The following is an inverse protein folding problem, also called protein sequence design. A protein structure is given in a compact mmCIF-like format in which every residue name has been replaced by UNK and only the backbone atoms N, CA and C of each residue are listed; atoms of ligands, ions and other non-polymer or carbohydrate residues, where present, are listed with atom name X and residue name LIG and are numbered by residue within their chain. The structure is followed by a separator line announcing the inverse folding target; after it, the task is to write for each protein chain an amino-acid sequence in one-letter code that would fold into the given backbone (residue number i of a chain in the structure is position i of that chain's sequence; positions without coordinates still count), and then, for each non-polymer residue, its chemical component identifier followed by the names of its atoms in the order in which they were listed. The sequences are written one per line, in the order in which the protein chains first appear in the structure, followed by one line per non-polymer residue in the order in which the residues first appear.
data_IF_342676082713
#
_entry.id   IF_342676082713
#
_cell.length_a   1.000
_cell.length_b   1.000
_cell.length_c   1.000
_cell.angle_alpha   90.00
_cell.angle_beta   90.00
_cell.angle_gamma   90.00
#
_symmetry.space_group_name_H-M   'P 1'
#
loop_
_entity.id
_entity.type
_entity.pdbx_description
1 polymer ?
#
# COMPACT_ATOMS: atom_id res chain seq x y z
N UNK A 1 -34.39 24.61 15.03
CA UNK A 1 -33.64 24.41 15.85
C UNK A 1 -32.83 22.55 15.91
N UNK A 2 -32.10 22.43 15.26
CA UNK A 2 -30.99 21.98 16.24
C UNK A 2 -31.51 20.36 16.42
N UNK A 3 -31.13 19.26 16.02
CA UNK A 3 -29.38 18.75 16.41
C UNK A 3 -29.14 17.69 15.58
N UNK A 4 -28.19 17.51 14.52
CA UNK A 4 -26.92 17.17 14.83
C UNK A 4 -27.05 16.00 15.55
N UNK A 5 -26.48 14.55 14.65
CA UNK A 5 -26.16 13.39 15.38
C UNK A 5 -25.41 12.68 14.01
N UNK A 6 -24.18 13.18 13.53
CA UNK A 6 -22.87 12.31 13.93
C UNK A 6 -22.91 10.75 13.27
N UNK A 7 -21.92 11.43 12.30
CA UNK A 7 -21.41 10.74 11.84
C UNK A 7 -20.43 9.35 12.53
N UNK A 8 -21.18 8.28 13.10
CA UNK A 8 -20.07 7.67 13.73
C UNK A 8 -19.24 6.41 12.60
N UNK A 9 -17.66 7.08 11.67
CA UNK A 9 -16.95 6.43 11.29
C UNK A 9 -16.57 5.24 12.22
N UNK A 10 -17.90 4.16 12.59
CA UNK A 10 -17.31 3.53 13.74
C UNK A 10 -16.62 2.13 12.92
N UNK A 11 -15.10 1.95 13.48
CA UNK A 11 -14.18 1.06 13.00
C UNK A 11 -14.26 0.29 12.16
N UNK A 12 -13.43 0.77 10.66
CA UNK A 12 -13.01 -0.02 10.09
C UNK A 12 -11.99 -1.26 10.81
N UNK A 13 -12.58 -2.38 10.44
CA UNK A 13 -11.54 -3.56 11.23
C UNK A 13 -10.64 -3.75 10.53
N UNK A 14 -9.38 -3.79 11.63
CA UNK A 14 -8.20 -3.80 11.55
C UNK A 14 -7.98 -5.16 10.92
N UNK A 15 -8.33 -6.30 10.78
CA UNK A 15 -8.03 -7.17 10.37
C UNK A 15 -8.76 -7.85 8.86
N UNK A 16 -7.76 -7.76 7.97
CA UNK A 16 -7.88 -8.77 6.79
C UNK A 16 -8.72 -9.93 6.93
N UNK A 17 -10.06 -9.45 6.07
CA UNK A 17 -11.02 -10.79 5.68
C UNK A 17 -10.78 -11.49 5.06
N UNK A 18 -9.72 -12.27 4.34
CA UNK A 18 -8.86 -13.34 3.73
C UNK A 18 -9.32 -14.63 4.92
N UNK A 19 -9.04 -15.88 4.37
CA UNK A 19 -8.84 -16.91 4.62
C UNK A 19 -7.24 -17.06 5.07
N UNK A 20 -6.82 -18.00 5.55
CA UNK A 20 -5.53 -18.76 6.25
C UNK A 20 -4.57 -19.02 4.78
N UNK A 21 -5.56 -19.73 3.89
CA UNK A 21 -4.55 -20.13 2.66
C UNK A 21 -4.16 -19.10 2.10
N UNK A 22 -5.46 -17.82 1.46
CA UNK A 22 -5.67 -16.25 0.80
C UNK A 22 -4.10 -15.66 1.45
N UNK A 23 -4.15 -15.74 2.68
CA UNK A 23 -3.45 -14.69 3.46
C UNK A 23 -1.78 -15.08 2.89
N UNK A 24 -1.58 -16.57 3.14
CA UNK A 24 -0.22 -17.29 2.69
C UNK A 24 0.54 -16.87 1.32
N UNK A 25 -0.57 -17.51 0.62
CA UNK A 25 -0.39 -17.01 -1.04
C UNK A 25 -0.31 -15.66 -0.78
N UNK A 26 -1.03 -14.53 -0.22
CA UNK A 26 -0.67 -12.96 -0.76
C UNK A 26 0.58 -12.96 0.01
N UNK A 27 0.98 -13.37 1.08
CA UNK A 27 2.41 -13.00 1.81
C UNK A 27 3.41 -12.93 0.93
N UNK A 28 3.22 -14.30 0.29
CA UNK A 28 4.23 -14.66 -0.74
C UNK A 28 4.32 -13.92 -2.23
N UNK A 29 3.39 -13.58 -2.80
CA UNK A 29 2.99 -12.30 -3.84
C UNK A 29 3.50 -11.06 -3.53
N UNK A 30 3.57 -10.15 -2.20
CA UNK A 30 3.86 -9.05 -1.72
C UNK A 30 4.99 -9.18 -1.40
N UNK A 31 5.73 -9.98 -0.56
CA UNK A 31 6.90 -10.69 -0.26
C UNK A 31 8.26 -10.42 -2.04
N UNK A 32 7.33 -11.27 -2.68
CA UNK A 32 7.89 -11.21 -4.03
C UNK A 32 7.63 -9.70 -4.82
N UNK A 33 6.84 -8.91 -4.67
CA UNK A 33 6.87 -7.57 -5.50
C UNK A 33 8.01 -6.89 -4.76
N UNK A 34 8.16 -6.40 -3.33
CA UNK A 34 9.15 -5.91 -2.92
C UNK A 34 10.57 -6.04 -3.30
N UNK A 35 10.84 -7.74 -3.74
CA UNK A 35 11.99 -8.24 -3.99
C UNK A 35 12.21 -7.24 -5.50
N UNK A 36 11.49 -6.38 -6.06
CA UNK A 36 11.80 -5.78 -7.15
C UNK A 36 11.89 -4.75 -6.79
N UNK A 37 12.38 -3.64 -5.95
CA UNK A 37 12.49 -2.72 -5.54
C UNK A 37 13.47 -2.01 -5.90
N UNK A 38 13.86 -1.11 -6.87
CA UNK A 38 15.23 -0.83 -7.48
C UNK A 38 15.79 0.41 -6.47
N UNK A 39 15.11 1.11 -5.60
CA UNK A 39 15.29 2.16 -4.70
C UNK A 39 14.68 2.27 -3.70
N UNK A 40 14.61 2.67 -2.42
CA UNK A 40 13.67 3.16 -1.27
C UNK A 40 13.97 4.09 -1.37
N UNK A 41 13.43 5.27 -0.76
CA UNK A 41 13.39 6.80 -0.22
C UNK A 41 12.99 6.72 1.30
N UNK A 42 13.13 7.17 1.98
CA UNK A 42 12.81 7.42 3.62
C UNK A 42 11.95 8.74 3.08
N UNK A 43 10.54 9.26 3.60
CA UNK A 43 9.86 10.36 3.65
C UNK A 43 9.75 10.54 5.19
N UNK A 44 9.04 11.62 5.34
CA UNK A 44 8.48 11.93 6.70
C UNK A 44 7.60 11.13 7.24
N UNK A 45 6.47 10.71 6.26
CA UNK A 45 5.55 9.51 6.73
C UNK A 45 5.38 8.44 5.85
N UNK A 46 6.42 7.93 5.35
CA UNK A 46 6.48 6.69 4.94
C UNK A 46 7.03 6.41 4.13
N UNK A 47 7.38 6.04 2.84
CA UNK A 47 8.56 5.69 2.41
C UNK A 47 8.26 5.73 0.43
N UNK A 48 8.98 6.03 -0.27
CA UNK A 48 8.62 6.05 -1.44
C UNK A 48 10.12 4.65 -2.16
N UNK A 49 9.26 3.67 -3.30
CA UNK A 49 9.35 2.88 -3.16
C UNK A 49 9.84 2.98 -5.47
N UNK A 50 11.02 2.50 -6.02
CA UNK A 50 10.58 2.49 -7.37
C UNK A 50 10.91 1.70 -7.86
N UNK A 51 9.99 1.19 -8.49
CA UNK A 51 10.00 -0.23 -9.67
C UNK A 51 9.77 0.22 -11.03
N UNK A 52 10.47 -0.86 -11.43
CA UNK A 52 10.11 -1.01 -13.37
C UNK A 52 9.20 -0.32 -13.86
N UNK A 53 9.73 0.40 -15.24
CA UNK A 53 8.44 0.61 -15.79
C UNK A 53 8.51 -0.21 -16.62
N UNK A 54 7.29 -0.51 -16.64
CA UNK A 54 6.06 -1.41 -17.57
C UNK A 54 4.66 -1.12 -17.47
N UNK A 55 4.25 -2.01 -18.38
CA UNK A 55 2.42 -1.83 -18.26
C UNK A 55 2.17 -3.64 -17.35
N UNK A 56 2.81 -4.32 -17.20
CA UNK A 56 2.99 -5.25 -16.42
C UNK A 56 3.24 -5.25 -14.52
N UNK A 57 4.14 -4.20 -14.59
CA UNK A 57 4.37 -3.53 -13.23
C UNK A 57 3.30 -2.37 -12.94
N UNK A 58 2.99 -1.74 -13.78
CA UNK A 58 1.81 -0.83 -13.46
C UNK A 58 0.69 -1.31 -12.61
N UNK A 59 0.22 -2.56 -13.87
CA UNK A 59 -1.12 -3.62 -13.27
C UNK A 59 -0.73 -4.24 -12.03
N UNK A 60 0.51 -4.71 -11.43
CA UNK A 60 0.64 -5.32 -10.27
C UNK A 60 0.57 -4.29 -9.27
N UNK A 61 0.88 -3.20 -9.61
CA UNK A 61 1.04 -2.37 -8.39
C UNK A 61 -0.42 -1.86 -8.23
N UNK A 62 -0.99 -1.70 -8.96
CA UNK A 62 -2.43 -1.48 -9.06
C UNK A 62 -3.18 -2.08 -8.34
N UNK A 63 -3.05 -3.49 -8.93
CA UNK A 63 -3.54 -5.10 -7.97
C UNK A 63 -3.32 -5.14 -6.11
N UNK A 64 -1.88 -5.01 -6.07
CA UNK A 64 -1.20 -4.82 -5.03
C UNK A 64 -2.25 -3.54 -3.76
N UNK A 65 -2.04 -2.07 -4.59
CA UNK A 65 -3.00 -1.11 -3.78
C UNK A 65 -4.62 -1.21 -3.81
N UNK A 66 -5.10 -2.06 -4.83
CA UNK A 66 -6.72 -2.38 -4.41
C UNK A 66 -6.93 -3.30 -3.56
N UNK A 67 -6.07 -3.93 -3.48
CA UNK A 67 -6.07 -4.98 -1.96
C UNK A 67 -5.84 -4.81 -0.93
N UNK A 68 -5.06 -4.10 -0.78
CA UNK A 68 -4.09 -3.34 0.64
C UNK A 68 -4.74 -2.48 1.09
N UNK A 69 -5.95 -1.81 0.16
CA UNK A 69 -6.81 -0.55 0.66
C UNK A 69 -7.71 -1.29 1.37
N UNK A 70 -8.51 -2.83 1.14
CA UNK A 70 -9.39 -3.70 2.57
C UNK A 70 -8.66 -3.99 3.07
N UNK A 71 -7.60 -4.11 3.34
CA UNK A 71 -6.95 -5.05 4.46
C UNK A 71 -6.13 -4.19 5.52
N UNK A 72 -5.91 -3.05 5.01
CA UNK A 72 -5.13 -1.61 5.52
C UNK A 72 -5.62 -0.36 5.36
N UNK A 73 -7.08 -0.13 5.48
CA UNK A 73 -7.16 1.02 5.59
C UNK A 73 -6.42 2.86 5.89
N UNK A 74 -5.90 2.78 6.59
CA UNK A 74 -5.04 3.69 7.08
C UNK A 74 -3.80 4.38 5.85
N UNK A 75 -3.48 3.30 5.25
CA UNK A 75 -2.11 3.50 4.26
C UNK A 75 -2.77 4.71 3.12
N UNK A 76 -2.07 5.58 2.74
CA UNK A 76 -2.38 6.57 1.76
C UNK A 76 -1.06 5.44 0.48
N UNK A 77 -2.01 5.58 -0.47
CA UNK A 77 -1.25 4.93 -1.50
C UNK A 77 -1.62 6.23 -2.71
N UNK A 78 0.23 6.46 -3.49
CA UNK A 78 -0.05 7.03 -4.61
C UNK A 78 1.36 6.11 -5.53
N UNK A 79 0.94 6.10 -6.89
CA UNK A 79 1.78 5.69 -7.98
C UNK A 79 2.13 7.18 -8.87
N UNK A 80 3.31 7.41 -9.16
CA UNK A 80 3.34 8.30 -9.71
C UNK A 80 4.53 7.50 -11.02
N UNK A 81 4.59 7.88 -12.02
CA UNK A 81 4.52 7.09 -13.29
C UNK A 81 6.00 8.39 -14.15
N UNK A 82 7.22 7.80 -13.64
CA UNK A 82 8.03 9.20 -14.65
C UNK A 82 8.16 8.79 -16.44
N UNK A 83 8.16 9.83 -16.52
CA UNK A 83 8.61 10.17 -18.46
C UNK A 83 8.57 8.64 -19.05
N UNK A 84 7.78 9.08 -20.63
CA UNK A 84 9.23 7.92 -21.29
C UNK A 84 8.76 6.21 -20.98
N UNK A 85 7.47 6.11 -20.34
CA UNK A 85 7.76 4.88 -19.39
C UNK A 85 9.21 4.17 -18.27
N UNK A 86 9.32 5.08 -18.37
CA UNK A 86 10.06 5.11 -16.79
C UNK A 86 9.59 4.58 -15.24
N UNK A 87 10.85 4.66 -14.89
CA UNK A 87 9.77 3.85 -13.46
C UNK A 87 9.03 4.13 -12.74
N UNK A 88 8.52 3.31 -12.00
CA UNK A 88 7.09 3.59 -11.43
C UNK A 88 7.19 3.89 -9.70
N UNK A 89 6.94 4.95 -9.44
CA UNK A 89 7.27 4.77 -7.89
C UNK A 89 5.88 5.02 -6.87
N UNK A 90 5.72 4.06 -5.95
CA UNK A 90 4.90 3.32 -4.83
C UNK A 90 5.15 4.07 -3.89
N UNK A 91 4.56 5.29 -3.90
CA UNK A 91 4.41 5.81 -2.19
C UNK A 91 3.73 5.29 -1.05
N UNK A 92 3.75 4.59 -0.23
CA UNK A 92 3.80 4.24 0.99
C UNK A 92 3.75 5.04 2.46
N UNK A 93 2.22 5.47 2.62
CA UNK A 93 2.21 6.74 3.54
C UNK A 93 1.20 6.49 4.45
N UNK A 94 1.48 6.92 6.06
CA UNK A 94 0.10 6.41 6.80
C UNK A 94 0.60 7.19 8.02
N UNK A 95 -0.50 7.40 9.93
CA UNK A 95 -0.14 7.72 10.64
C UNK A 95 1.36 7.39 10.99
N UNK A 96 1.57 8.27 12.11
CA UNK A 96 2.79 7.83 13.42
C UNK A 96 2.62 6.28 13.74
N UNK A 97 4.12 5.79 13.27
CA UNK A 97 4.54 4.27 13.74
C UNK A 97 4.25 3.56 12.21
N UNK A 98 3.39 4.34 11.41
CA UNK A 98 3.08 3.30 10.06
C UNK A 98 4.86 3.10 9.26
N UNK A 99 5.90 3.42 9.18
CA UNK A 99 6.98 3.15 8.35
C UNK A 99 7.81 1.75 9.10
N UNK A 100 7.55 1.94 10.83
CA UNK A 100 7.37 0.12 11.29
C UNK A 100 6.52 -0.77 10.34
N UNK A 101 5.75 -0.55 10.10
CA UNK A 101 4.80 -1.57 9.82
C UNK A 101 5.00 -1.60 7.98
N UNK A 102 5.68 -0.71 7.20
CA UNK A 102 6.36 -0.56 5.91
C UNK A 102 7.65 -1.99 6.29
N UNK A 103 8.31 -1.68 6.90
CA UNK A 103 9.73 -2.41 7.20
C UNK A 103 9.63 -3.81 7.65
N UNK A 104 7.88 -4.21 8.23
CA UNK A 104 7.65 -5.72 8.74
C UNK A 104 7.54 -5.95 7.39
N UNK A 105 6.85 -5.10 6.57
CA UNK A 105 6.30 -5.71 5.08
C UNK A 105 7.23 -6.11 3.98
N UNK A 106 8.63 -5.65 3.90
CA UNK A 106 9.55 -5.92 2.71
C UNK A 106 10.75 -6.44 3.16
#
# INVERSE_FOLDING_TARGET
MKQDTEFFADEVPLACTLTEAEKVTREEEVVDLFKHVLQVNELADGYALRFPGSDGWANKLVQFIAFERGCCPFFTFALLFEPEQGSIWLHLRGPEGVKAIIEDMM
#
